data_IF_218988557255
#
_entry.id   IF_218988557255
#
_cell.length_a   1.000
_cell.length_b   1.000
_cell.length_c   1.000
_cell.angle_alpha   90.00
_cell.angle_beta   90.00
_cell.angle_gamma   90.00
#
_symmetry.space_group_name_H-M   'P 1'
#
loop_
_entity.id
_entity.type
_entity.pdbx_description
1 polymer ?
#
# COMPACT_ATOMS: atom_id res chain seq x y z
N UNK A 1 -20.17 -22.73 5.10
CA UNK A 1 -19.62 -23.05 4.68
C UNK A 1 -19.13 -22.72 3.58
N UNK A 2 -18.64 -21.70 3.57
CA UNK A 2 -17.38 -21.66 2.65
C UNK A 2 -16.87 -21.61 2.67
N UNK A 3 -16.79 -22.32 2.52
CA UNK A 3 -15.18 -22.88 2.45
C UNK A 3 -14.32 -23.02 1.40
N UNK A 4 -16.01 -22.84 -0.03
CA UNK A 4 -15.14 -22.32 -1.14
C UNK A 4 -14.27 -21.89 -1.46
N UNK A 5 -14.22 -20.64 -0.20
CA UNK A 5 -13.75 -19.62 -0.50
C UNK A 5 -12.05 -19.39 -0.13
N UNK A 6 -12.23 -20.64 0.33
CA UNK A 6 -10.23 -20.79 0.89
C UNK A 6 -10.04 -21.28 -0.17
N UNK A 7 -10.36 -21.33 -1.52
CA UNK A 7 -9.55 -21.92 -2.39
C UNK A 7 -9.36 -20.77 -3.08
N UNK A 8 -9.38 -19.50 -2.83
CA UNK A 8 -9.41 -18.46 -4.00
C UNK A 8 -7.98 -17.61 -3.31
N UNK A 9 -7.71 -16.37 -3.34
CA UNK A 9 -6.51 -15.61 -3.37
C UNK A 9 -6.17 -15.44 -2.05
N UNK A 10 -5.19 -14.95 -1.60
CA UNK A 10 -5.07 -14.65 -0.24
C UNK A 10 -5.11 -13.74 0.15
N UNK A 11 -6.06 -12.67 -0.73
CA UNK A 11 -6.73 -11.81 -0.22
C UNK A 11 -8.44 -11.79 -0.07
N UNK A 12 -8.55 -13.05 -0.41
CA UNK A 12 -10.20 -13.68 -0.32
C UNK A 12 -10.15 -14.57 0.42
N UNK A 13 -9.01 -14.90 1.43
CA UNK A 13 -9.63 -16.05 2.52
C UNK A 13 -9.53 -15.01 3.65
N UNK A 14 -9.40 -13.91 3.37
CA UNK A 14 -9.24 -13.25 4.96
C UNK A 14 -10.26 -12.54 5.50
N UNK A 15 -10.89 -12.92 6.99
CA UNK A 15 -11.72 -12.93 7.48
C UNK A 15 -12.38 -11.88 7.85
N UNK A 16 -13.50 -11.22 8.13
CA UNK A 16 -13.67 -10.12 8.16
C UNK A 16 -13.56 -9.10 9.28
N UNK A 17 -12.53 -10.18 10.24
CA UNK A 17 -12.24 -9.92 11.65
C UNK A 17 -11.07 -9.66 11.12
N UNK A 18 -10.45 -9.52 10.57
CA UNK A 18 -8.90 -9.07 9.86
C UNK A 18 -8.90 -7.78 9.03
N UNK A 19 -10.49 -7.66 8.16
CA UNK A 19 -10.67 -5.91 7.69
C UNK A 19 -10.21 -5.01 8.12
N UNK A 20 -9.65 -4.34 8.12
CA UNK A 20 -9.71 -3.29 8.94
C UNK A 20 -8.60 -3.13 10.10
N UNK A 21 -8.24 -3.92 10.24
CA UNK A 21 -7.07 -3.82 11.49
C UNK A 21 -5.63 -3.18 10.49
N UNK A 22 -5.37 -2.35 11.34
CA UNK A 22 -4.57 -1.34 10.14
C UNK A 22 -3.56 -1.56 11.49
N UNK A 23 -2.23 -1.42 10.34
CA UNK A 23 -0.68 -1.91 10.84
C UNK A 23 -0.47 -0.98 12.14
N UNK A 24 0.41 -0.82 13.18
CA UNK A 24 0.50 0.13 14.27
C UNK A 24 2.01 1.33 13.59
N UNK A 25 1.14 2.54 13.73
CA UNK A 25 2.15 3.38 13.80
C UNK A 25 2.59 3.51 11.80
N UNK A 26 1.83 3.24 11.18
CA UNK A 26 2.43 3.36 10.06
C UNK A 26 2.34 4.54 9.40
N UNK A 27 3.01 4.78 8.25
CA UNK A 27 2.85 6.36 7.75
C UNK A 27 3.86 6.19 6.80
N UNK A 28 3.91 7.33 5.88
CA UNK A 28 3.99 7.26 4.40
C UNK A 28 4.63 8.52 4.14
N UNK A 29 6.04 8.89 4.14
CA UNK A 29 6.77 9.98 4.06
C UNK A 29 6.82 10.43 2.28
N UNK A 30 6.49 11.74 2.22
CA UNK A 30 6.32 12.58 1.06
C UNK A 30 7.40 13.78 0.69
N UNK A 31 7.93 13.20 0.01
CA UNK A 31 8.73 14.45 -0.61
C UNK A 31 9.92 14.38 0.47
N UNK A 32 10.37 13.24 0.85
CA UNK A 32 11.89 13.06 2.05
C UNK A 32 11.47 13.64 3.04
N UNK A 33 10.09 14.48 3.46
CA UNK A 33 10.16 15.18 4.44
C UNK A 33 8.96 14.75 5.43
N UNK A 34 7.84 15.24 4.96
CA UNK A 34 6.31 15.23 4.99
C UNK A 34 5.80 13.88 5.11
N UNK A 35 5.94 13.64 6.63
CA UNK A 35 5.44 12.32 7.44
C UNK A 35 3.54 12.67 7.58
N UNK A 36 3.46 11.45 7.05
CA UNK A 36 2.06 11.06 7.10
C UNK A 36 1.57 9.74 7.66
N UNK A 37 0.81 10.14 9.14
CA UNK A 37 0.98 8.78 9.86
C UNK A 37 -0.97 8.32 8.88
N UNK A 38 -0.66 6.73 8.86
CA UNK A 38 -1.63 6.07 8.54
C UNK A 38 -2.57 5.26 9.23
N UNK A 39 -3.78 5.67 9.75
CA UNK A 39 -4.84 5.50 10.65
C UNK A 39 -6.39 4.67 10.13
N UNK A 40 -6.15 4.85 8.79
CA UNK A 40 -7.56 4.58 8.65
C UNK A 40 -7.58 3.20 7.54
N UNK A 41 -8.84 2.66 7.45
CA UNK A 41 -8.67 1.39 7.18
C UNK A 41 -8.47 1.55 5.78
N UNK A 42 -9.06 2.46 4.73
CA UNK A 42 -9.06 2.74 3.55
C UNK A 42 -8.11 4.39 3.53
N UNK A 43 -7.08 4.02 2.27
CA UNK A 43 -5.86 5.66 2.46
C UNK A 43 -6.60 5.51 0.52
N UNK A 44 -7.09 6.99 0.51
CA UNK A 44 -7.16 7.37 -0.90
C UNK A 44 -5.91 8.38 -1.39
N UNK A 45 -5.53 7.78 -2.53
CA UNK A 45 -4.39 8.52 -2.90
C UNK A 45 -4.25 9.42 -4.22
N UNK A 46 -4.35 10.34 -4.39
CA UNK A 46 -4.07 11.04 -5.58
C UNK A 46 -4.15 12.13 -6.09
N UNK A 47 -4.30 13.25 -7.21
CA UNK A 47 -4.17 14.72 -7.00
C UNK A 47 -5.67 15.25 -6.55
N UNK A 48 -6.85 14.73 -6.65
CA UNK A 48 -7.95 15.21 -6.05
C UNK A 48 -8.09 16.03 -4.37
N UNK A 49 -8.42 16.42 -4.17
CA UNK A 49 -8.45 17.34 -2.89
C UNK A 49 -9.29 16.40 -1.66
N UNK A 50 -10.29 15.46 -2.28
CA UNK A 50 -11.38 14.78 -2.22
C UNK A 50 -10.13 13.49 -1.05
N UNK A 51 -8.65 13.51 -2.15
CA UNK A 51 -7.96 12.16 -1.51
C UNK A 51 -7.80 12.27 0.39
N UNK A 52 -7.75 11.30 0.49
CA UNK A 52 -7.21 11.41 1.44
C UNK A 52 -5.65 12.24 1.56
N UNK A 53 -4.76 11.19 1.03
CA UNK A 53 -3.46 11.89 0.58
C UNK A 53 -3.73 12.43 -0.79
N UNK A 54 -3.22 13.97 -0.44
CA UNK A 54 -3.36 14.43 -2.00
C UNK A 54 -2.08 14.54 -2.93
N UNK A 55 -1.76 14.58 -3.69
CA UNK A 55 -0.22 14.31 -4.23
C UNK A 55 -0.39 15.83 -5.66
N UNK A 56 0.04 16.59 -5.60
CA UNK A 56 -0.07 17.85 -6.36
C UNK A 56 0.99 17.77 -7.46
N UNK A 57 0.63 16.99 -8.20
CA UNK A 57 1.67 16.47 -8.94
C UNK A 57 0.96 16.27 -10.16
N UNK A 58 0.78 16.41 -11.57
CA UNK A 58 0.30 16.69 -12.79
C UNK A 58 0.32 15.29 -13.07
N UNK A 59 1.10 14.57 -12.67
CA UNK A 59 1.42 13.18 -13.45
C UNK A 59 0.60 12.21 -12.59
N UNK A 60 0.36 12.56 -11.81
CA UNK A 60 -0.79 11.48 -11.09
C UNK A 60 -1.89 11.81 -10.99
N UNK A 61 -2.57 10.44 -11.17
CA UNK A 61 -3.65 11.01 -11.51
C UNK A 61 -5.16 11.41 -10.55
N UNK A 62 -6.09 11.55 -10.98
CA UNK A 62 -7.72 12.14 -10.17
C UNK A 62 -7.64 11.66 -8.99
N UNK A 63 -7.69 10.12 -8.72
CA UNK A 63 -7.75 9.23 -7.91
C UNK A 63 -6.78 8.03 -8.61
N UNK A 64 -5.70 7.90 -7.88
CA UNK A 64 -4.43 7.02 -8.24
C UNK A 64 -4.08 5.71 -7.72
N UNK A 65 -4.68 5.61 -6.73
CA UNK A 65 -4.31 4.45 -5.90
C UNK A 65 -4.82 4.38 -4.91
N UNK A 66 -4.60 3.23 -3.81
CA UNK A 66 -5.98 3.07 -2.51
C UNK A 66 -5.17 2.19 -1.62
N UNK A 67 -4.73 2.41 -0.68
CA UNK A 67 -4.18 1.60 0.16
C UNK A 67 -5.73 1.11 1.39
N UNK A 68 -4.90 -0.41 1.51
CA UNK A 68 -6.74 -1.02 2.56
C UNK A 68 -5.72 -1.90 3.00
N UNK A 69 -6.36 -1.32 4.61
CA UNK A 69 -5.19 -1.93 5.61
C UNK A 69 -6.48 -3.59 5.73
N UNK A 70 -5.50 -4.79 5.51
CA UNK A 70 -6.23 -5.77 6.08
C UNK A 70 -5.00 -7.05 6.39
N UNK A 71 -5.58 -7.41 7.61
CA UNK A 71 -5.22 -8.28 8.92
C UNK A 71 -3.73 -7.98 8.76
N UNK A 72 -3.76 -6.46 9.45
CA UNK A 72 -2.51 -5.53 9.90
C UNK A 72 -1.38 -5.04 8.50
N UNK A 73 -1.89 -5.26 7.99
CA UNK A 73 -1.07 -5.12 6.53
C UNK A 73 -1.81 -3.88 5.51
N UNK A 74 -0.50 -3.03 5.15
CA UNK A 74 -1.19 -1.96 3.97
C UNK A 74 -1.44 -2.42 2.40
N UNK A 75 -2.21 -2.55 1.46
CA UNK A 75 -2.36 -3.31 0.48
C UNK A 75 -2.18 -2.06 -0.25
N UNK A 76 -1.88 -2.31 -1.49
CA UNK A 76 -1.62 -0.75 -2.00
C UNK A 76 -2.39 -1.58 -3.66
N UNK A 77 -2.93 -0.49 -3.91
CA UNK A 77 -4.28 -0.92 -5.23
C UNK A 77 -4.17 0.03 -6.01
N UNK A 78 -3.32 0.10 -7.68
CA UNK A 78 -3.59 1.18 -8.37
C UNK A 78 -5.29 0.90 -8.90
N UNK A 79 -5.65 2.74 -9.16
CA UNK A 79 -7.21 2.37 -9.57
C UNK A 79 -7.36 2.80 -11.28
N UNK A 80 -6.71 1.82 -11.44
CA UNK A 80 -6.21 2.32 -13.25
C UNK A 80 -5.92 3.67 -13.52
N UNK A 81 -4.63 3.94 -13.07
CA UNK A 81 -4.12 4.69 -13.01
C UNK A 81 -3.62 5.47 -14.63
N UNK A 82 -2.92 6.47 -15.42
CA UNK A 82 -2.90 7.01 -16.38
C UNK A 82 -1.39 6.16 -16.53
N UNK A 83 -0.36 6.98 -15.36
CA UNK A 83 0.98 6.65 -15.21
C UNK A 83 1.10 5.43 -14.24
N UNK A 84 0.34 4.89 -13.67
CA UNK A 84 0.76 3.43 -13.14
C UNK A 84 1.27 3.75 -11.37
N UNK A 85 1.35 2.63 -11.01
CA UNK A 85 1.92 2.53 -9.46
C UNK A 85 2.88 1.50 -9.74
N UNK A 86 4.14 1.61 -8.76
CA UNK A 86 5.32 1.15 -8.87
C UNK A 86 5.49 1.07 -7.24
N UNK A 87 5.63 0.02 -7.36
CA UNK A 87 6.55 -0.40 -5.43
C UNK A 87 7.87 -1.15 -5.85
N UNK A 88 8.76 -0.01 -5.25
CA UNK A 88 10.40 -0.79 -5.51
C UNK A 88 10.90 -0.69 -6.80
N UNK A 89 10.29 0.22 -8.14
CA UNK A 89 10.77 0.41 -9.57
C UNK A 89 10.27 -0.68 -10.38
N UNK A 90 8.33 -1.58 -9.53
CA UNK A 90 8.01 -2.58 -9.97
C UNK A 90 6.59 -1.99 -10.62
N UNK A 91 5.80 -2.34 -11.58
CA UNK A 91 4.60 -2.04 -12.18
C UNK A 91 3.72 -2.68 -11.60
N UNK A 92 2.84 -2.11 -10.14
CA UNK A 92 2.22 -3.29 -9.85
C UNK A 92 0.48 -2.81 -9.81
N UNK A 93 -0.36 -3.91 -10.20
CA UNK A 93 -1.75 -3.54 -10.07
C UNK A 93 -1.89 -3.37 -8.26
N UNK A 94 -1.88 -4.47 -7.54
CA UNK A 94 -1.55 -4.58 -6.12
C UNK A 94 -0.48 -5.00 -5.40
N UNK A 95 -0.20 -4.68 -4.50
CA UNK A 95 1.02 -5.02 -3.74
C UNK A 95 0.99 -5.01 -2.57
N UNK A 96 1.36 -6.26 -1.46
CA UNK A 96 1.29 -6.15 -0.28
C UNK A 96 2.73 -5.12 0.19
N UNK A 97 2.33 -4.11 1.06
CA UNK A 97 3.55 -2.99 1.71
C UNK A 97 4.56 -3.57 2.63
N UNK A 98 5.79 -3.34 2.65
CA UNK A 98 6.22 -3.62 3.76
C UNK A 98 7.49 -2.54 3.96
N UNK A 99 7.56 -2.94 5.37
CA UNK A 99 8.46 -1.23 5.76
C UNK A 99 10.11 -1.07 4.56
N UNK A 100 9.55 0.71 4.46
CA UNK A 100 10.74 0.85 3.85
C UNK A 100 10.79 0.61 2.16
N UNK A 101 9.38 0.28 1.56
CA UNK A 101 8.72 0.01 0.19
C UNK A 101 9.00 1.41 -0.12
N UNK A 102 9.52 1.53 -1.36
CA UNK A 102 9.27 2.89 -2.29
C UNK A 102 8.32 3.14 -3.51
N UNK A 103 7.27 3.67 -2.92
CA UNK A 103 6.29 3.68 -4.34
C UNK A 103 6.28 4.73 -5.16
N UNK A 104 5.83 4.33 -6.24
CA UNK A 104 6.14 5.89 -7.29
C UNK A 104 4.44 5.84 -7.65
N UNK A 105 4.21 7.22 -7.95
CA UNK A 105 2.63 7.54 -8.66
C UNK A 105 3.36 8.47 -9.98
N UNK A 106 3.31 7.38 -11.22
CA UNK A 106 3.87 8.12 -12.10
C UNK A 106 5.07 9.17 -11.88
N UNK A 107 6.00 8.70 -11.01
CA UNK A 107 7.10 9.46 -10.84
C UNK A 107 7.23 10.18 -9.49
N UNK A 108 5.71 10.16 -8.85
CA UNK A 108 5.95 10.94 -7.26
C UNK A 108 5.97 10.48 -6.23
N UNK A 109 7.19 10.02 -5.91
CA UNK A 109 7.57 8.84 -4.90
C UNK A 109 7.74 9.05 -3.43
N UNK A 110 7.52 7.91 -2.43
CA UNK A 110 6.70 8.16 -1.22
C UNK A 110 7.40 6.47 -0.88
N UNK A 111 8.06 6.89 0.52
CA UNK A 111 8.29 5.60 1.28
C UNK A 111 6.87 5.48 2.55
N UNK A 112 6.48 4.28 2.68
CA UNK A 112 6.08 3.55 2.98
C UNK A 112 6.93 2.58 4.58
N UNK A 113 6.00 3.13 6.20
CA UNK A 113 6.86 2.53 7.52
C UNK A 113 5.75 2.20 8.55
N UNK A 114 6.28 1.35 8.97
CA UNK A 114 5.37 0.69 10.21
C UNK A 114 6.26 0.27 11.22
N UNK A 115 5.64 0.54 12.39
CA UNK A 115 6.27 -0.51 13.44
C UNK A 115 6.17 -1.63 13.46
N UNK A 116 7.52 -2.37 14.30
CA UNK A 116 7.13 -4.07 13.78
C UNK A 116 6.75 -4.52 12.71
N UNK A 117 7.93 -4.01 11.64
CA UNK A 117 6.91 -4.54 10.53
C UNK A 117 7.23 -6.48 10.12
N UNK A 118 6.83 -7.12 9.75
CA UNK A 118 7.10 -8.49 9.53
C UNK A 118 7.93 -8.36 8.33
N UNK A 119 8.71 -9.41 8.62
CA UNK A 119 9.96 -9.32 7.73
C UNK A 119 9.39 -9.67 6.00
N UNK A 120 10.25 -9.16 5.31
CA UNK A 120 9.61 -9.33 3.46
C UNK A 120 10.61 -10.84 3.67
N UNK A 121 9.24 -11.50 2.55
CA UNK A 121 9.68 -12.94 2.55
C UNK A 121 10.81 -13.39 1.40
N UNK A 122 10.97 -11.97 0.37
CA UNK A 122 11.68 -12.38 -0.29
C UNK A 122 13.08 -11.94 0.07
N UNK A 123 13.45 -11.24 1.14
CA UNK A 123 14.49 -10.94 1.56
C UNK A 123 14.52 -12.02 2.76
N UNK A 124 14.39 -13.17 3.33
CA UNK A 124 14.28 -14.17 3.85
C UNK A 124 15.38 -15.11 2.86
N UNK A 125 14.78 -15.49 1.88
CA UNK A 125 15.18 -16.31 1.09
C UNK A 125 16.67 -16.07 0.44
N UNK A 126 16.88 -14.27 0.09
CA UNK A 126 18.45 -14.01 -0.25
C UNK A 126 19.02 -13.89 0.53
N UNK A 127 18.66 -13.65 2.29
CA UNK A 127 20.24 -13.02 2.65
C UNK A 127 20.98 -14.76 3.16
N UNK A 128 22.49 -14.04 2.64
CA UNK A 128 23.59 -14.99 3.17
C UNK A 128 23.76 -15.54 4.85
N UNK A 129 24.20 -17.09 4.61
CA UNK A 129 24.11 -17.54 5.71
C UNK A 129 25.03 -16.84 6.60
#
# INVERSE_FOLDING_TARGET
MDSTLDETNELEKISEDDVGTVPEDAFVILDGTRVVPLNQVVVNIGRRIENTIVVDDPRVSRTHAQLRAINGRYIIFDLNSTGGTFVNGKKVDQSILYSGDVISLAGADFIYGQKNPPPRPDLKETLPL
#
